data_IF_446303606023
#
_entry.id   IF_446303606023
#
_cell.length_a   1.000
_cell.length_b   1.000
_cell.length_c   1.000
_cell.angle_alpha   90.00
_cell.angle_beta   90.00
_cell.angle_gamma   90.00
#
_symmetry.space_group_name_H-M   'P 1'
#
loop_
_entity.id
_entity.type
_entity.pdbx_description
1 polymer ?
#
# COMPACT_ATOMS: atom_id res chain seq x y z
N UNK A 1 -16.44 -2.02 -24.33
CA UNK A 1 -14.96 -1.47 -23.54
C UNK A 1 -14.30 -2.53 -24.72
N UNK A 2 -13.27 -2.07 -25.38
CA UNK A 2 -12.90 -3.29 -26.35
C UNK A 2 -11.87 -3.62 -25.76
N UNK A 3 -11.58 -4.92 -25.83
CA UNK A 3 -10.77 -6.51 -25.11
C UNK A 3 -9.24 -5.62 -24.89
N UNK A 4 -8.66 -5.70 -24.70
CA UNK A 4 -7.31 -5.67 -24.77
C UNK A 4 -6.24 -6.14 -25.86
N UNK A 5 -5.76 -6.13 -26.75
CA UNK A 5 -4.97 -7.22 -27.48
C UNK A 5 -3.54 -7.07 -26.89
N UNK A 6 -3.43 -8.39 -25.90
CA UNK A 6 -1.92 -8.66 -25.79
C UNK A 6 -0.95 -8.85 -26.68
N UNK A 7 -0.37 -7.63 -26.75
CA UNK A 7 1.12 -8.16 -27.24
C UNK A 7 2.03 -9.11 -26.82
N UNK A 8 3.28 -9.51 -27.77
CA UNK A 8 3.56 -10.73 -27.06
C UNK A 8 4.97 -10.35 -26.07
N UNK A 9 5.67 -10.88 -25.27
CA UNK A 9 6.74 -10.41 -24.99
C UNK A 9 7.62 -10.22 -25.69
N UNK A 10 8.39 -8.82 -25.76
CA UNK A 10 9.16 -8.44 -26.72
C UNK A 10 9.18 -7.64 -28.14
N UNK A 11 8.10 -7.34 -28.05
CA UNK A 11 7.72 -6.29 -28.86
C UNK A 11 7.61 -5.20 -28.30
N UNK A 12 8.17 -4.20 -29.48
CA UNK A 12 8.55 -2.66 -29.67
C UNK A 12 7.95 -1.77 -28.48
N UNK A 13 7.83 -0.81 -27.93
CA UNK A 13 7.34 0.04 -26.97
C UNK A 13 6.31 0.55 -28.56
N UNK A 14 6.91 0.98 -29.93
CA UNK A 14 6.39 1.24 -30.27
C UNK A 14 5.24 0.81 -31.14
N UNK A 15 5.21 -0.13 -30.82
CA UNK A 15 4.34 -1.02 -31.65
C UNK A 15 3.10 -1.16 -30.68
N UNK A 16 3.24 -0.82 -29.53
CA UNK A 16 1.94 -0.88 -28.38
C UNK A 16 1.09 0.06 -28.72
N UNK A 17 -0.61 -0.41 -28.17
CA UNK A 17 -1.25 0.41 -29.04
C UNK A 17 -1.55 1.65 -28.22
N UNK A 18 -1.62 3.09 -28.92
CA UNK A 18 -1.83 4.08 -28.50
C UNK A 18 -1.80 4.79 -26.72
N UNK A 19 -2.62 4.12 -26.63
CA UNK A 19 -2.76 4.19 -25.14
C UNK A 19 -2.40 3.24 -23.97
N UNK A 20 -1.71 2.87 -24.07
CA UNK A 20 -1.25 1.79 -23.29
C UNK A 20 0.24 2.56 -22.12
N UNK A 21 -0.12 2.32 -20.69
CA UNK A 21 0.91 2.51 -20.05
C UNK A 21 2.07 2.30 -20.03
N UNK A 22 3.43 2.66 -20.17
CA UNK A 22 4.38 2.33 -20.54
C UNK A 22 5.34 2.48 -19.10
N UNK A 23 6.00 1.54 -18.74
CA UNK A 23 6.74 2.15 -17.45
C UNK A 23 8.45 1.36 -17.79
N UNK A 24 9.14 2.48 -18.04
CA UNK A 24 10.27 2.02 -18.18
C UNK A 24 11.01 1.48 -16.67
N UNK A 25 11.43 0.45 -17.01
CA UNK A 25 12.09 -0.49 -16.17
C UNK A 25 13.57 -0.16 -15.48
N UNK A 26 14.35 -0.07 -16.51
CA UNK A 26 15.45 0.51 -15.91
C UNK A 26 15.53 1.97 -15.19
N UNK A 27 14.47 3.11 -15.78
CA UNK A 27 14.20 4.30 -14.80
C UNK A 27 14.34 3.82 -13.45
N UNK A 28 12.10 2.52 -13.47
CA UNK A 28 11.79 2.38 -12.30
C UNK A 28 12.98 1.75 -11.23
N UNK A 29 13.80 0.83 -11.58
CA UNK A 29 14.92 0.00 -10.69
C UNK A 29 16.19 1.64 -10.40
N UNK A 30 16.72 2.31 -11.19
CA UNK A 30 17.30 3.59 -10.59
C UNK A 30 16.91 4.28 -9.30
N UNK A 31 14.65 4.50 -9.74
CA UNK A 31 14.34 5.44 -9.15
C UNK A 31 14.20 4.33 -7.17
N UNK A 32 13.93 3.51 -7.29
CA UNK A 32 14.15 2.56 -6.20
C UNK A 32 14.99 2.61 -5.67
N UNK A 33 16.00 2.48 -6.61
CA UNK A 33 17.29 2.46 -5.82
C UNK A 33 17.91 3.28 -5.37
N UNK A 34 18.24 4.91 -5.99
CA UNK A 34 18.02 5.74 -5.62
C UNK A 34 17.78 6.27 -4.18
N UNK A 35 15.71 6.09 -3.80
CA UNK A 35 15.09 6.40 -2.80
C UNK A 35 15.85 5.80 -1.43
N UNK A 36 15.98 3.73 -1.67
CA UNK A 36 16.14 3.38 -1.05
C UNK A 36 17.36 3.87 0.03
N UNK A 37 18.61 3.73 -0.90
CA UNK A 37 20.05 3.88 -0.47
C UNK A 37 20.09 4.77 0.05
N UNK A 38 19.61 6.55 0.59
CA UNK A 38 19.14 7.35 1.02
C UNK A 38 18.89 7.17 2.74
N UNK A 39 18.08 6.03 2.68
CA UNK A 39 17.51 5.39 4.24
C UNK A 39 18.47 4.20 4.61
N UNK A 40 19.24 3.58 3.65
CA UNK A 40 20.08 2.47 4.10
C UNK A 40 20.88 3.21 5.26
N UNK A 41 21.54 3.89 5.28
CA UNK A 41 22.26 4.14 6.20
C UNK A 41 21.86 5.10 7.42
N UNK A 42 20.38 5.13 7.59
CA UNK A 42 19.59 5.93 8.44
C UNK A 42 19.25 5.04 9.41
N UNK A 43 18.69 5.61 10.97
CA UNK A 43 17.84 4.73 11.90
C UNK A 43 16.62 4.55 11.29
N UNK A 44 15.91 5.41 10.50
CA UNK A 44 14.89 5.55 9.88
C UNK A 44 14.69 4.79 8.24
N UNK A 45 13.54 3.93 8.48
CA UNK A 45 13.52 3.18 7.44
C UNK A 45 12.62 3.36 6.25
N UNK A 46 12.28 3.24 4.81
CA UNK A 46 11.57 3.71 4.35
C UNK A 46 10.35 2.54 3.88
N UNK A 47 8.52 3.32 4.40
CA UNK A 47 7.78 2.47 3.88
C UNK A 47 7.20 3.03 2.75
N UNK A 48 7.09 1.71 1.40
CA UNK A 48 6.40 2.73 0.33
C UNK A 48 4.95 2.89 -0.07
N UNK A 49 4.89 4.14 0.13
CA UNK A 49 3.27 4.18 -0.61
C UNK A 49 2.89 3.64 -1.77
N UNK A 50 1.86 3.01 -1.52
CA UNK A 50 1.84 2.37 -2.96
C UNK A 50 0.62 2.86 -4.23
N UNK A 51 -0.04 4.16 -3.56
CA UNK A 51 -1.21 4.58 -4.48
C UNK A 51 -0.47 5.39 -5.96
N UNK A 52 0.49 5.67 -6.27
CA UNK A 52 1.40 5.84 -7.19
C UNK A 52 1.37 4.81 -8.16
N UNK A 53 1.38 3.69 -8.25
CA UNK A 53 1.71 2.95 -9.45
C UNK A 53 0.24 1.61 -8.85
N UNK A 54 -0.33 1.65 -7.96
CA UNK A 54 -1.23 0.49 -7.55
C UNK A 54 -0.52 -1.52 -7.78
N UNK A 55 1.06 -1.61 -8.11
CA UNK A 55 0.79 -2.64 -8.77
C UNK A 55 1.72 -3.46 -7.62
N UNK A 56 1.23 -4.71 -6.97
CA UNK A 56 1.86 -5.56 -6.30
C UNK A 56 3.33 -6.32 -6.97
N UNK A 57 3.75 -5.76 -7.95
CA UNK A 57 5.38 -6.50 -8.38
C UNK A 57 5.98 -5.21 -8.19
N UNK A 58 5.61 -4.02 -8.42
CA UNK A 58 6.13 -3.14 -8.51
C UNK A 58 6.96 -2.55 -6.65
N UNK A 59 5.60 -2.93 -6.00
CA UNK A 59 5.90 -3.13 -4.84
C UNK A 59 7.17 -3.58 -3.85
N UNK A 60 6.86 -5.60 -4.55
CA UNK A 60 7.55 -6.26 -4.19
C UNK A 60 9.41 -5.98 -4.47
N UNK A 61 8.99 -5.22 -6.05
CA UNK A 61 10.74 -4.55 -6.54
C UNK A 61 11.18 -3.57 -5.19
N UNK A 62 9.97 -2.75 -4.54
CA UNK A 62 10.39 -1.85 -3.33
C UNK A 62 10.82 -2.55 -2.31
N UNK A 63 10.32 -3.43 -1.70
CA UNK A 63 10.44 -4.09 -0.66
C UNK A 63 11.56 -5.45 -0.15
N UNK A 64 12.12 -5.82 -1.75
CA UNK A 64 13.44 -6.39 -2.05
C UNK A 64 14.44 -5.59 -1.81
N UNK A 65 14.30 -4.13 -2.07
CA UNK A 65 15.75 -3.46 -1.73
C UNK A 65 16.01 -2.38 0.08
N UNK A 66 17.28 -2.07 -0.26
CA UNK A 66 17.87 -1.71 1.19
C UNK A 66 16.84 -1.10 1.83
N UNK A 67 17.20 -0.36 3.17
CA UNK A 67 16.22 0.57 3.71
C UNK A 67 15.32 0.35 3.73
N UNK A 68 14.28 -0.30 3.84
CA UNK A 68 13.06 -0.20 3.60
C UNK A 68 12.20 -1.23 5.48
N UNK A 69 11.20 -0.96 5.47
CA UNK A 69 10.65 -1.92 6.85
C UNK A 69 9.62 -2.54 6.38
N UNK A 70 9.97 -3.31 5.71
CA UNK A 70 9.00 -4.58 4.83
C UNK A 70 7.62 -4.14 4.90
N UNK A 71 6.72 -3.38 4.77
CA UNK A 71 5.67 -2.79 4.76
C UNK A 71 5.22 -1.84 4.12
N UNK A 72 4.55 -1.93 3.43
CA UNK A 72 3.59 -0.79 2.65
C UNK A 72 2.74 0.37 3.25
N UNK A 73 2.28 1.33 2.69
CA UNK A 73 1.11 2.62 2.74
C UNK A 73 0.13 1.91 1.67
N UNK A 74 -1.25 2.30 2.04
CA UNK A 74 -1.93 2.58 1.34
C UNK A 74 -3.56 3.60 1.56
N UNK A 75 -4.15 3.94 0.80
CA UNK A 75 -4.90 5.21 0.64
C UNK A 75 -6.33 4.48 1.17
N UNK A 76 -6.37 3.58 0.62
CA UNK A 76 -7.66 2.97 1.06
C UNK A 76 -7.70 1.38 1.40
N UNK A 77 -8.60 1.34 2.39
CA UNK A 77 -9.27 -0.47 2.12
C UNK A 77 -9.21 -1.62 1.18
N UNK A 78 -9.47 -0.79 -0.11
CA UNK A 78 -9.74 -2.01 -1.43
C UNK A 78 -8.49 -1.75 -1.86
N UNK A 79 -7.65 -0.77 -1.59
CA UNK A 79 -5.88 -1.28 -2.23
C UNK A 79 -5.23 -2.05 -1.15
N UNK A 80 -5.39 -1.98 0.35
CA UNK A 80 -4.55 -3.13 0.96
C UNK A 80 -5.63 -4.35 0.96
N UNK A 81 -6.69 -4.49 0.97
CA UNK A 81 -6.66 -6.00 0.57
C UNK A 81 -6.02 -6.77 -0.62
N UNK A 82 -6.01 -5.77 -1.98
CA UNK A 82 -5.34 -6.10 -2.74
C UNK A 82 -3.83 -6.56 -3.06
N UNK A 83 -3.54 -6.05 -1.89
CA UNK A 83 -2.11 -5.96 -1.27
C UNK A 83 -1.76 -7.43 0.22
N UNK A 84 -2.55 -7.14 0.49
CA UNK A 84 -2.54 -8.62 1.13
C UNK A 84 -3.05 -9.49 0.19
N UNK A 85 -3.75 -10.04 -0.42
CA UNK A 85 -4.21 -10.79 -1.14
C UNK A 85 -2.86 -11.25 -1.87
N UNK A 86 -1.73 -10.44 -2.69
CA UNK A 86 -0.62 -10.80 -3.15
C UNK A 86 0.31 -10.72 -2.01
N UNK A 87 0.44 -11.01 -1.07
CA UNK A 87 1.38 -11.38 -0.20
C UNK A 87 2.01 -10.70 0.84
N UNK A 88 1.48 -9.40 0.66
CA UNK A 88 1.91 -8.24 2.15
C UNK A 88 1.40 -8.60 3.16
N UNK A 89 2.23 -8.67 4.38
CA UNK A 89 1.76 -9.02 6.13
C UNK A 89 1.74 -7.46 6.73
N UNK A 90 2.50 -6.40 6.12
CA UNK A 90 2.32 -5.11 7.05
C UNK A 90 1.94 -4.27 6.17
N UNK A 91 0.82 -3.78 6.28
CA UNK A 91 0.18 -2.52 5.62
C UNK A 91 -0.41 -1.74 6.33
N UNK A 92 -0.26 -0.32 6.42
CA UNK A 92 -0.95 0.63 6.87
C UNK A 92 -2.13 1.89 5.70
N UNK A 93 -2.74 1.73 6.23
CA UNK A 93 -3.81 2.51 5.28
C UNK A 93 -3.73 3.62 6.16
N UNK A 94 -3.15 4.95 5.15
CA UNK A 94 -3.06 6.11 5.36
C UNK A 94 -4.28 7.31 5.52
N UNK A 95 -5.11 6.84 5.45
CA UNK A 95 -6.54 7.71 5.61
C UNK A 95 -7.56 7.15 6.42
N UNK A 96 -8.01 7.63 7.08
CA UNK A 96 -9.54 7.26 8.29
C UNK A 96 -10.51 6.41 7.71
N UNK A 97 -10.96 4.91 8.62
CA UNK A 97 -12.19 4.54 8.03
C UNK A 97 -12.60 4.69 8.96
N UNK A 98 -13.97 5.40 8.40
CA UNK A 98 -15.58 5.59 9.30
C UNK A 98 -16.21 4.73 9.00
N UNK A 99 -16.54 4.11 8.40
CA UNK A 99 -18.11 3.28 7.96
C UNK A 99 -17.93 1.79 8.38
N UNK A 100 -19.06 1.74 9.32
CA UNK A 100 -19.36 0.05 9.96
C UNK A 100 -18.85 -1.12 9.05
N UNK A 101 -19.21 -0.90 8.18
CA UNK A 101 -18.63 -2.51 6.91
C UNK A 101 -17.27 -1.98 6.82
N UNK A 102 -16.70 -1.07 6.47
CA UNK A 102 -15.34 -1.21 6.29
C UNK A 102 -14.36 -1.10 7.54
N UNK A 103 -14.88 -0.84 8.53
CA UNK A 103 -13.85 -1.41 9.73
C UNK A 103 -13.92 -2.83 10.02
N UNK A 104 -15.50 -3.77 10.02
CA UNK A 104 -15.28 -4.97 9.77
C UNK A 104 -14.74 -5.45 8.89
N UNK A 105 -14.54 -4.99 7.79
CA UNK A 105 -13.42 -5.35 6.54
C UNK A 105 -12.13 -5.53 6.97
N UNK A 106 -11.39 -4.02 7.66
CA UNK A 106 -10.70 -3.76 7.92
C UNK A 106 -9.89 -4.99 9.16
N UNK A 107 -11.00 -5.17 10.42
CA UNK A 107 -11.13 -6.55 11.26
C UNK A 107 -10.66 -7.92 10.74
N UNK A 108 -11.60 -7.65 9.50
CA UNK A 108 -11.41 -9.05 9.13
C UNK A 108 -10.00 -9.41 8.01
N UNK A 109 -9.47 -8.36 7.72
CA UNK A 109 -8.01 -8.19 6.96
C UNK A 109 -7.10 -8.05 8.27
N UNK A 110 -7.33 -7.79 9.25
CA UNK A 110 -6.37 -7.71 10.26
C UNK A 110 -5.88 -9.40 10.91
N UNK A 111 -6.61 -10.27 10.16
CA UNK A 111 -6.18 -11.63 10.88
C UNK A 111 -5.44 -12.40 9.78
N UNK A 112 -4.83 -11.64 8.75
CA UNK A 112 -4.22 -11.99 8.06
C UNK A 112 -2.68 -11.58 7.49
N UNK A 113 -2.98 -9.96 7.80
CA UNK A 113 -1.34 -9.13 7.69
C UNK A 113 -1.85 -8.05 8.95
N UNK A 114 -0.54 -7.69 9.47
CA UNK A 114 -0.57 -6.28 10.10
C UNK A 114 -1.24 -5.01 9.86
N UNK A 115 -2.25 -4.54 10.36
CA UNK A 115 -2.94 -3.47 10.00
C UNK A 115 -2.32 -2.24 10.90
N UNK A 116 -1.90 -1.16 10.48
CA UNK A 116 -2.25 -0.01 11.37
C UNK A 116 -3.16 0.91 10.21
N UNK A 117 -3.97 1.72 10.88
CA UNK A 117 -4.85 2.53 10.43
C UNK A 117 -4.69 4.03 10.75
N UNK A 118 -4.87 4.70 10.27
CA UNK A 118 -4.81 6.02 10.77
C UNK A 118 -5.90 6.71 11.20
N UNK A 119 -6.30 7.79 12.26
CA UNK A 119 -7.39 8.60 13.02
C UNK A 119 -7.52 9.48 13.15
N UNK A 120 -7.96 10.36 12.91
CA UNK A 120 -7.82 12.15 13.52
C UNK A 120 -9.52 12.39 14.49
N UNK A 121 -10.02 11.55 15.17
CA UNK A 121 -11.32 11.40 16.03
C UNK A 121 -11.71 10.56 17.12
N UNK A 122 -12.17 11.11 18.17
CA UNK A 122 -12.39 9.65 19.02
C UNK A 122 -13.24 9.06 18.71
N UNK A 123 -14.32 9.44 17.96
CA UNK A 123 -15.42 8.53 17.74
C UNK A 123 -15.08 7.48 16.85
N UNK A 124 -14.43 7.95 15.70
CA UNK A 124 -13.93 6.99 15.19
C UNK A 124 -12.64 6.04 15.64
N UNK A 125 -12.30 6.14 16.97
CA UNK A 125 -11.48 5.25 17.78
C UNK A 125 -12.32 3.98 18.31
N UNK A 126 -13.24 4.64 18.89
CA UNK A 126 -14.34 3.96 19.89
C UNK A 126 -14.83 2.70 18.80
N UNK A 127 -15.31 3.63 17.55
CA UNK A 127 -16.25 2.55 16.45
C UNK A 127 -15.03 1.19 16.29
N UNK A 128 -13.65 1.89 15.96
CA UNK A 128 -12.49 0.53 15.75
C UNK A 128 -12.28 -0.15 16.90
N UNK A 129 -12.30 0.40 17.80
CA UNK A 129 -12.29 -0.30 19.12
C UNK A 129 -12.92 -1.43 19.39
N UNK A 130 -14.37 -1.14 19.30
CA UNK A 130 -15.79 -1.99 19.43
C UNK A 130 -15.75 -2.87 18.72
N UNK A 131 -15.38 -2.83 17.26
CA UNK A 131 -15.45 -3.58 15.85
C UNK A 131 -14.05 -5.11 16.64
N UNK A 132 -13.07 -4.03 16.76
CA UNK A 132 -12.09 -5.29 16.87
C UNK A 132 -11.87 -6.12 18.01
N UNK A 133 -12.30 -5.54 19.16
CA UNK A 133 -12.98 -6.20 20.18
C UNK A 133 -13.74 -7.24 20.07
N UNK A 134 -15.07 -7.34 19.30
CA UNK A 134 -16.11 -7.83 19.31
C UNK A 134 -15.57 -8.79 18.36
N UNK A 135 -14.50 -8.64 17.21
CA UNK A 135 -13.87 -9.92 16.34
C UNK A 135 -12.74 -10.45 16.88
N UNK A 136 -12.29 -10.28 17.99
CA UNK A 136 -10.84 -10.59 18.78
C UNK A 136 -9.65 -10.88 18.01
N UNK A 137 -9.50 -9.57 17.55
CA UNK A 137 -8.47 -8.68 16.52
C UNK A 137 -7.69 -7.16 17.18
N UNK A 138 -6.18 -7.20 16.82
CA UNK A 138 -5.56 -5.76 17.26
C UNK A 138 -5.73 -4.75 16.12
N UNK A 139 -5.99 -3.89 15.88
CA UNK A 139 -5.49 -2.37 15.09
C UNK A 139 -4.52 -1.91 15.75
N UNK A 140 -3.36 -1.66 14.79
CA UNK A 140 -2.51 -0.65 15.20
C UNK A 140 -3.04 0.73 14.46
N UNK A 141 -2.67 1.53 15.55
CA UNK A 141 -3.57 2.75 15.09
C UNK A 141 -2.38 4.57 15.41
N UNK A 142 -2.48 4.53 13.81
CA UNK A 142 -1.67 5.88 13.90
C UNK A 142 -2.57 7.18 13.54
N UNK A 143 -2.13 8.41 14.96
CA UNK A 143 -3.22 9.55 14.80
C UNK A 143 -2.54 10.77 13.96
N UNK A 144 -3.32 11.02 13.42
CA UNK A 144 -3.39 11.88 11.34
C UNK A 144 -3.17 13.13 12.57
N UNK A 145 -2.02 14.12 12.68
CA UNK A 145 -1.72 15.40 12.91
C UNK A 145 -1.25 16.18 11.54
N UNK A 146 -2.69 17.05 11.64
CA UNK A 146 -2.35 18.51 10.70
C UNK A 146 -0.89 19.01 10.87
N UNK A 147 -0.20 19.43 9.87
CA UNK A 147 1.16 19.57 10.04
C UNK A 147 0.90 21.22 9.43
N UNK A 148 -0.69 21.83 9.03
CA UNK A 148 -0.57 22.63 7.99
C UNK A 148 0.27 22.77 7.12
N UNK A 149 0.35 21.85 6.37
CA UNK A 149 0.78 21.19 4.65
C UNK A 149 -0.59 20.60 3.74
#
# INVERSE_FOLDING_TARGET
MERPIFKNIGTAAEDLDPSSLVVDIGALEANIATMHSYFEALDVKLRPHVDSHLCPAIAHMQLGASGTVAGIGTTTLGQAETFVQAGFTDVFVTNVVVSPQKIARLCALSRQAKMTIAVDNQTNVNDLSASAVQKGVTLNVAIDVDTSL
#
